data_IF_603833363304
#
_entry.id   IF_603833363304
#
_cell.length_a   1.000
_cell.length_b   1.000
_cell.length_c   1.000
_cell.angle_alpha   90.00
_cell.angle_beta   90.00
_cell.angle_gamma   90.00
#
_symmetry.space_group_name_H-M   'P 1'
#
loop_
_entity.id
_entity.type
_entity.pdbx_description
1 polymer ?
#
# COMPACT_ATOMS: atom_id res chain seq x y z
N UNK A 1 -39.26 108.85 -0.93
CA UNK A 1 -39.17 108.04 -0.06
C UNK A 1 -38.79 106.91 -1.19
N UNK A 2 -37.43 106.27 -0.93
CA UNK A 2 -36.90 105.27 -1.62
C UNK A 2 -35.47 104.77 -0.97
N UNK A 3 -36.12 104.03 -0.17
CA UNK A 3 -34.48 103.38 0.59
C UNK A 3 -34.02 102.02 0.15
N UNK A 4 -33.31 101.81 -0.73
CA UNK A 4 -32.63 100.64 -0.95
C UNK A 4 -32.00 99.82 -0.01
N UNK A 5 -32.68 98.35 0.29
CA UNK A 5 -32.45 97.49 0.80
C UNK A 5 -31.51 96.59 0.58
N UNK A 6 -29.83 97.10 1.20
CA UNK A 6 -28.61 96.51 0.76
C UNK A 6 -29.03 95.14 1.97
N UNK A 7 -29.03 94.07 1.20
CA UNK A 7 -29.15 92.72 2.09
C UNK A 7 -27.85 91.84 2.33
N UNK A 8 -27.00 92.39 3.64
CA UNK A 8 -26.31 91.69 4.18
C UNK A 8 -26.26 90.17 4.11
N UNK A 9 -25.72 88.90 4.15
CA UNK A 9 -25.78 88.27 4.08
C UNK A 9 -25.10 87.59 5.50
N UNK A 10 -26.07 87.49 6.63
CA UNK A 10 -25.74 86.95 7.84
C UNK A 10 -24.95 85.15 7.63
N UNK A 11 -24.29 85.13 8.94
CA UNK A 11 -23.72 83.58 8.72
C UNK A 11 -24.40 82.86 9.41
N UNK A 12 -25.00 81.57 8.99
CA UNK A 12 -25.55 80.68 9.66
C UNK A 12 -25.17 79.68 10.21
N UNK A 13 -25.45 79.52 11.62
CA UNK A 13 -24.97 78.84 12.67
C UNK A 13 -24.73 77.35 12.03
N UNK A 14 -23.79 77.16 11.73
CA UNK A 14 -22.93 75.78 11.06
C UNK A 14 -23.59 74.73 11.56
N UNK A 15 -24.21 73.72 11.25
CA UNK A 15 -25.19 72.72 11.93
C UNK A 15 -24.39 71.79 12.60
N UNK A 16 -24.97 71.18 13.81
CA UNK A 16 -24.24 70.37 14.78
C UNK A 16 -23.40 69.40 13.78
N UNK A 17 -23.84 68.71 12.70
CA UNK A 17 -23.48 67.40 11.91
C UNK A 17 -22.35 68.01 10.99
N UNK A 18 -22.21 69.23 10.50
CA UNK A 18 -20.79 69.35 9.76
C UNK A 18 -19.81 69.85 10.97
N UNK A 19 -19.97 70.47 12.11
CA UNK A 19 -19.14 69.39 13.56
C UNK A 19 -18.69 68.73 13.58
N UNK A 20 -19.32 67.77 13.70
CA UNK A 20 -18.94 66.34 13.94
C UNK A 20 -18.06 65.90 12.34
N UNK A 21 -18.85 66.22 11.40
CA UNK A 21 -17.48 65.68 10.24
C UNK A 21 -16.40 66.18 10.29
N UNK A 22 -16.39 67.54 10.24
CA UNK A 22 -14.88 68.22 10.79
C UNK A 22 -13.99 67.60 11.69
N UNK A 23 -15.00 67.05 12.70
CA UNK A 23 -13.73 66.52 13.33
C UNK A 23 -13.41 64.84 13.18
N UNK A 24 -14.69 64.41 12.35
CA UNK A 24 -14.06 62.87 12.18
C UNK A 24 -13.01 62.89 10.78
N UNK A 25 -12.98 63.82 10.27
CA UNK A 25 -12.15 64.17 9.06
C UNK A 25 -10.79 64.09 9.79
N UNK A 26 -10.42 65.19 10.78
CA UNK A 26 -9.44 65.69 11.09
C UNK A 26 -8.63 64.29 12.37
N UNK A 27 -9.89 63.51 12.77
CA UNK A 27 -9.38 62.39 13.50
C UNK A 27 -8.71 61.80 12.46
N UNK A 28 -9.05 60.58 11.36
CA UNK A 28 -8.99 60.23 10.47
C UNK A 28 -7.39 61.04 9.49
N UNK A 29 -7.81 62.52 9.68
CA UNK A 29 -6.23 63.05 8.73
C UNK A 29 -5.25 62.63 9.58
N UNK A 30 -4.97 62.56 11.37
CA UNK A 30 -3.88 62.85 12.43
C UNK A 30 -3.88 61.11 12.46
N UNK A 31 -4.66 60.22 12.51
CA UNK A 31 -4.47 58.68 12.61
C UNK A 31 -3.82 58.09 11.01
N UNK A 32 -4.12 58.80 10.10
CA UNK A 32 -2.96 58.70 8.53
C UNK A 32 -1.70 59.10 8.87
N UNK A 33 -1.80 60.00 9.53
CA UNK A 33 -0.11 60.70 9.72
C UNK A 33 0.60 59.95 10.65
N UNK A 34 -0.13 59.59 11.50
CA UNK A 34 0.42 58.42 12.63
C UNK A 34 1.08 57.45 12.19
N UNK A 35 0.52 57.00 11.54
CA UNK A 35 0.52 55.25 10.97
C UNK A 35 1.69 55.65 9.91
N UNK A 36 1.40 56.71 9.17
CA UNK A 36 2.64 57.31 8.00
C UNK A 36 4.08 57.61 8.63
N UNK A 37 4.09 58.28 9.67
CA UNK A 37 5.35 58.54 10.35
C UNK A 37 5.26 57.19 11.09
N UNK A 38 4.78 56.16 11.64
CA UNK A 38 4.93 55.09 12.51
C UNK A 38 5.98 54.15 11.24
N UNK A 39 5.14 54.06 10.21
CA UNK A 39 5.98 53.23 8.47
C UNK A 39 7.21 53.80 8.59
N UNK A 40 7.24 54.86 8.44
CA UNK A 40 8.51 55.68 8.10
C UNK A 40 9.70 55.50 8.98
N UNK A 41 9.66 55.36 10.33
CA UNK A 41 10.43 54.82 11.80
C UNK A 41 10.78 53.61 11.45
N UNK A 42 9.94 52.60 10.73
CA UNK A 42 10.07 51.09 10.60
C UNK A 42 11.11 51.20 9.61
N UNK A 43 10.93 51.71 8.09
CA UNK A 43 11.70 52.02 7.45
C UNK A 43 13.23 52.58 6.91
N UNK A 44 13.02 53.43 8.08
CA UNK A 44 14.61 53.96 8.46
C UNK A 44 15.51 53.68 9.42
N UNK A 45 14.61 52.46 10.43
CA UNK A 45 15.34 51.62 10.87
C UNK A 45 16.18 50.64 10.34
N UNK A 46 17.40 50.27 10.42
CA UNK A 46 18.30 49.86 9.29
C UNK A 46 17.48 48.09 10.39
N UNK A 47 18.09 47.74 11.35
CA UNK A 47 17.74 46.40 12.17
C UNK A 47 16.78 45.82 11.89
N UNK A 48 15.37 46.59 11.97
CA UNK A 48 14.25 45.64 12.00
C UNK A 48 13.94 45.50 10.21
N UNK A 49 14.58 45.97 8.79
CA UNK A 49 14.58 45.92 7.80
C UNK A 49 15.39 44.64 7.49
N UNK A 50 16.98 44.00 8.39
CA UNK A 50 17.79 42.80 8.56
C UNK A 50 16.62 41.71 9.16
N UNK A 51 16.13 42.43 9.65
CA UNK A 51 15.22 40.93 10.64
C UNK A 51 14.04 40.52 9.72
N UNK A 52 13.10 41.60 8.89
CA UNK A 52 12.34 40.82 7.91
C UNK A 52 12.92 40.36 6.77
N UNK A 53 14.12 40.77 6.35
CA UNK A 53 14.93 40.11 5.24
C UNK A 53 15.49 38.63 5.77
N UNK A 54 15.80 38.47 6.61
CA UNK A 54 16.44 36.93 7.32
C UNK A 54 14.92 35.95 7.63
N UNK A 55 13.76 36.70 7.80
CA UNK A 55 12.65 35.71 8.43
C UNK A 55 12.15 35.67 7.17
N UNK A 56 12.19 36.34 5.97
CA UNK A 56 11.51 36.02 4.76
C UNK A 56 12.30 34.85 4.18
N UNK A 57 13.68 35.23 4.15
CA UNK A 57 14.69 34.39 3.56
C UNK A 57 14.14 33.09 4.21
N UNK A 58 14.69 33.10 5.26
CA UNK A 58 14.46 31.52 5.61
C UNK A 58 12.76 31.23 5.76
N UNK A 59 11.64 32.10 4.72
CA UNK A 59 10.85 31.58 5.00
C UNK A 59 10.82 30.85 3.56
N UNK A 60 11.48 31.54 2.46
CA UNK A 60 11.50 31.36 1.32
C UNK A 60 12.47 30.02 1.09
N UNK A 61 13.50 29.86 2.18
CA UNK A 61 14.13 28.58 2.18
C UNK A 61 13.59 27.44 2.40
N UNK A 62 12.70 27.68 3.72
CA UNK A 62 11.67 26.44 4.03
C UNK A 62 11.15 26.04 3.28
N UNK A 63 10.52 27.11 2.79
CA UNK A 63 9.10 27.08 1.38
C UNK A 63 9.51 26.31 0.19
N UNK A 64 11.16 26.31 -0.26
CA UNK A 64 11.69 26.08 -0.88
C UNK A 64 12.02 24.29 -0.70
N UNK A 65 12.70 24.36 0.49
CA UNK A 65 12.94 22.64 0.87
C UNK A 65 11.56 21.92 1.06
N UNK A 66 10.12 22.48 1.14
CA UNK A 66 9.18 21.76 1.78
C UNK A 66 8.73 21.28 0.11
N UNK A 67 8.90 22.53 -0.78
CA UNK A 67 8.60 22.23 -2.22
C UNK A 67 9.33 21.17 -2.92
N UNK A 68 10.22 21.13 -2.54
CA UNK A 68 10.91 19.87 -3.26
C UNK A 68 11.30 18.99 -2.77
N UNK A 69 10.68 18.50 -1.31
CA UNK A 69 9.85 17.42 -0.78
C UNK A 69 8.64 17.15 -0.93
N UNK A 70 8.36 17.93 -0.77
CA UNK A 70 6.93 17.47 -1.49
C UNK A 70 6.92 17.24 -3.33
N UNK A 71 7.46 17.33 -4.26
CA UNK A 71 8.09 16.51 -5.50
C UNK A 71 8.26 15.36 -5.92
N UNK A 72 9.32 15.00 -4.30
CA UNK A 72 9.85 13.81 -4.17
C UNK A 72 8.75 12.73 -3.70
N UNK A 73 8.07 13.15 -2.91
CA UNK A 73 7.04 12.08 -2.42
C UNK A 73 6.37 11.33 -3.66
N UNK A 74 5.78 12.23 -4.27
CA UNK A 74 4.82 11.77 -5.62
C UNK A 74 5.48 10.90 -6.40
N UNK A 75 7.13 10.83 -6.67
CA UNK A 75 7.57 10.01 -7.51
C UNK A 75 7.96 8.87 -6.68
N UNK A 76 8.20 8.75 -5.45
CA UNK A 76 8.31 7.37 -4.39
C UNK A 76 6.97 6.75 -4.30
N UNK A 77 5.76 7.49 -4.41
CA UNK A 77 4.27 6.79 -3.90
C UNK A 77 3.92 5.68 -5.55
N UNK A 78 4.64 5.98 -6.52
CA UNK A 78 4.11 5.55 -7.80
C UNK A 78 4.66 4.70 -7.64
N UNK A 79 6.48 4.67 -7.58
CA UNK A 79 7.36 3.90 -7.97
C UNK A 79 7.01 2.16 -6.79
N UNK A 80 6.61 3.01 -5.20
CA UNK A 80 6.29 1.99 -4.12
C UNK A 80 4.87 1.16 -4.69
N UNK A 81 3.88 1.94 -5.00
CA UNK A 81 2.81 1.21 -5.29
C UNK A 81 2.95 0.31 -6.70
N UNK A 82 3.75 0.54 -7.64
CA UNK A 82 4.15 -0.11 -8.59
C UNK A 82 4.85 -1.77 -8.14
N UNK A 83 5.76 -1.26 -7.40
CA UNK A 83 6.22 -2.74 -7.00
C UNK A 83 5.97 -3.47 -6.11
N UNK A 84 4.55 -3.13 -5.13
CA UNK A 84 3.78 -4.00 -4.52
C UNK A 84 2.63 -4.23 -5.46
N UNK A 85 2.18 -4.05 -6.79
CA UNK A 85 1.64 -4.58 -7.80
C UNK A 85 2.36 -5.81 -8.18
N UNK A 86 3.51 -5.67 -8.56
CA UNK A 86 4.52 -6.65 -9.70
C UNK A 86 4.79 -7.83 -8.42
N UNK A 87 5.18 -7.36 -6.96
CA UNK A 87 5.38 -8.64 -6.13
C UNK A 87 4.46 -9.91 -5.58
N UNK A 88 2.90 -8.79 -5.86
CA UNK A 88 1.60 -9.80 -5.85
C UNK A 88 1.01 -10.52 -6.29
N UNK A 89 1.67 -9.95 -8.11
CA UNK A 89 1.10 -10.73 -9.10
C UNK A 89 2.33 -12.06 -9.51
N UNK A 90 3.62 -11.46 -9.10
CA UNK A 90 4.88 -12.75 -9.20
C UNK A 90 4.27 -13.79 -8.09
N UNK A 91 4.05 -13.58 -7.44
CA UNK A 91 3.80 -14.22 -6.31
C UNK A 91 2.07 -15.48 -6.50
N UNK A 92 0.93 -14.41 -7.00
CA UNK A 92 -0.24 -15.54 -7.53
C UNK A 92 0.24 -16.19 -8.81
N UNK A 93 1.33 -15.85 -9.38
CA UNK A 93 2.02 -16.62 -10.46
C UNK A 93 2.48 -17.75 -10.13
N UNK A 94 3.11 -17.65 -9.05
CA UNK A 94 4.57 -18.74 -8.46
C UNK A 94 2.94 -19.92 -8.28
N UNK A 95 2.51 -19.47 -7.06
CA UNK A 95 1.38 -20.28 -6.11
C UNK A 95 0.32 -21.28 -7.59
N UNK A 96 -0.07 -20.33 -8.41
CA UNK A 96 -0.82 -20.73 -9.73
C UNK A 96 0.21 -22.10 -10.28
N UNK A 97 1.47 -21.32 -10.69
CA UNK A 97 2.34 -22.49 -11.27
C UNK A 97 2.57 -23.80 -10.35
N UNK A 98 2.58 -23.37 -9.08
CA UNK A 98 2.44 -24.47 -8.33
C UNK A 98 1.44 -25.57 -7.66
N UNK A 99 0.41 -25.03 -8.16
CA UNK A 99 -0.98 -25.54 -7.89
C UNK A 99 -1.09 -26.12 -9.26
N UNK A 100 -0.92 -25.50 -10.25
CA UNK A 100 -1.19 -26.58 -11.25
C UNK A 100 -0.07 -27.81 -11.73
N UNK A 101 0.92 -27.61 -11.32
CA UNK A 101 2.19 -29.07 -11.53
C UNK A 101 1.60 -29.34 -10.14
N UNK A 102 1.09 -29.29 -9.18
CA UNK A 102 0.66 -30.46 -8.57
C UNK A 102 -0.74 -31.31 -8.66
N UNK A 103 -1.64 -30.46 -9.32
CA UNK A 103 -2.59 -31.03 -9.97
C UNK A 103 -2.41 -31.65 -10.86
N UNK A 104 -1.08 -31.40 -11.95
CA UNK A 104 -0.61 -32.66 -12.94
C UNK A 104 -0.22 -33.87 -12.43
N UNK A 105 0.77 -33.44 -11.47
CA UNK A 105 1.83 -34.49 -10.60
C UNK A 105 0.39 -35.24 -10.15
N UNK A 106 -0.85 -34.89 -9.68
CA UNK A 106 -1.64 -35.67 -8.79
C UNK A 106 -2.79 -36.72 -10.11
N UNK A 107 -2.71 -35.74 -11.12
CA UNK A 107 -3.75 -36.41 -12.06
C UNK A 107 -2.31 -37.59 -12.98
N UNK A 108 -1.22 -37.40 -12.76
CA UNK A 108 0.35 -38.31 -13.63
C UNK A 108 0.02 -39.18 -12.58
N UNK A 109 -0.08 -39.11 -11.50
CA UNK A 109 0.64 -39.56 -10.30
C UNK A 109 -0.43 -40.54 -10.12
N UNK A 110 -0.99 -41.21 -10.85
CA UNK A 110 -1.39 -42.62 -10.54
C UNK A 110 -0.26 -43.61 -9.45
N UNK A 111 -0.35 -42.99 -8.56
CA UNK A 111 0.50 -43.25 -7.06
C UNK A 111 -0.63 -44.03 -6.20
N UNK A 112 -0.45 -45.57 -7.34
CA UNK A 112 -1.06 -46.74 -6.45
C UNK A 112 -0.73 -46.78 -5.09
N UNK A 113 -1.42 -46.18 -4.09
CA UNK A 113 -0.86 -46.63 -2.60
C UNK A 113 -1.20 -48.24 -2.46
N UNK A 114 -0.58 -49.12 -1.75
CA UNK A 114 -0.75 -50.66 -1.27
C UNK A 114 -0.18 -50.77 0.21
N UNK A 115 -0.60 -51.76 1.08
CA UNK A 115 -1.01 -51.92 2.26
C UNK A 115 -0.41 -53.11 2.49
N UNK A 116 0.35 -54.20 3.11
CA UNK A 116 0.86 -55.35 3.21
C UNK A 116 0.30 -55.24 5.16
N UNK A 117 -0.77 -56.17 4.85
CA UNK A 117 -0.90 -56.87 6.48
C UNK A 117 -0.14 -58.32 6.67
N UNK A 118 0.95 -58.05 7.13
CA UNK A 118 1.78 -59.40 7.35
C UNK A 118 1.07 -60.38 7.90
N UNK A 119 0.66 -60.23 9.60
CA UNK A 119 -0.33 -60.98 10.33
C UNK A 119 -1.47 -61.79 9.47
N UNK A 120 -2.06 -61.23 8.78
CA UNK A 120 -3.48 -61.87 8.35
C UNK A 120 -2.91 -62.49 6.51
N UNK A 121 -1.40 -61.86 6.06
CA UNK A 121 -1.37 -62.05 4.68
C UNK A 121 -2.28 -61.35 3.76
N UNK A 122 -2.60 -59.99 3.79
CA UNK A 122 -3.59 -59.61 3.13
C UNK A 122 -2.97 -58.49 2.75
N UNK A 123 -3.10 -58.24 0.96
CA UNK A 123 -2.82 -56.78 0.46
C UNK A 123 -3.51 -56.74 -0.34
N UNK A 124 -3.70 -54.81 0.37
CA UNK A 124 -4.86 -54.30 0.26
C UNK A 124 -4.32 -53.17 -1.29
N UNK A 125 -4.87 -52.82 -2.09
CA UNK A 125 -4.02 -52.21 -3.03
C UNK A 125 -5.37 -51.26 -3.42
N UNK A 126 -5.08 -49.22 -3.77
CA UNK A 126 -5.77 -48.64 -4.12
C UNK A 126 -6.33 -48.28 -5.60
N UNK A 127 -7.24 -48.17 -5.62
CA UNK A 127 -8.23 -47.99 -7.27
C UNK A 127 -6.84 -47.83 -8.71
N UNK A 128 -5.75 -47.18 -8.37
CA UNK A 128 -4.92 -46.57 -8.99
C UNK A 128 -3.84 -47.90 -9.45
N UNK A 129 -3.51 -48.45 -7.70
CA UNK A 129 -2.99 -49.30 -8.63
C UNK A 129 -3.21 -50.73 -9.47
N UNK A 130 -4.45 -50.77 -9.07
CA UNK A 130 -5.33 -51.71 -10.44
C UNK A 130 -5.24 -51.24 -11.69
N UNK A 131 -5.64 -50.05 -11.72
CA UNK A 131 -5.02 -49.45 -12.95
C UNK A 131 -3.74 -49.25 -13.58
N UNK A 132 -2.44 -49.02 -12.75
CA UNK A 132 -1.38 -49.19 -13.19
C UNK A 132 -1.16 -50.90 -13.57
N UNK A 133 -1.13 -51.79 -12.90
CA UNK A 133 -1.02 -53.32 -13.62
C UNK A 133 -1.70 -53.83 -14.09
N UNK A 134 -2.69 -53.01 -14.79
CA UNK A 134 -3.61 -53.54 -15.81
C UNK A 134 -4.96 -54.74 -15.27
N UNK A 135 -5.19 -54.89 -14.32
CA UNK A 135 -6.00 -55.93 -13.64
C UNK A 135 -7.22 -55.71 -13.15
N UNK A 136 -8.24 -56.56 -13.52
CA UNK A 136 -9.91 -55.76 -13.22
C UNK A 136 -10.07 -56.53 -11.65
N UNK A 137 -10.71 -55.35 -10.93
CA UNK A 137 -11.19 -55.15 -9.62
C UNK A 137 -12.03 -56.59 -9.14
N UNK A 138 -12.49 -57.10 -9.92
CA UNK A 138 -13.74 -57.84 -10.19
C UNK A 138 -12.83 -59.30 -10.23
N UNK A 139 -11.64 -59.70 -10.55
CA UNK A 139 -10.59 -60.82 -10.21
C UNK A 139 -10.24 -61.03 -8.90
N UNK A 140 -10.56 -60.11 -7.94
CA UNK A 140 -10.88 -59.94 -6.88
C UNK A 140 -9.86 -61.39 -6.02
N UNK A 141 -8.13 -60.94 -6.18
CA UNK A 141 -7.23 -61.32 -5.84
C UNK A 141 -6.36 -60.59 -5.50
N UNK A 142 -5.39 -60.55 -4.29
CA UNK A 142 -3.66 -60.86 -4.15
C UNK A 142 -3.93 -61.02 -2.61
N UNK A 143 -4.16 -62.53 -2.12
CA UNK A 143 -2.91 -62.68 -1.40
C UNK A 143 -1.63 -62.88 -1.58
N UNK A 144 -0.60 -62.73 -0.40
CA UNK A 144 0.75 -62.27 -0.85
C UNK A 144 1.03 -63.05 -2.17
N UNK A 145 0.87 -64.46 -2.07
CA UNK A 145 1.01 -65.71 -2.74
C UNK A 145 1.28 -65.02 -4.44
N UNK A 146 0.10 -64.35 -4.39
CA UNK A 146 -0.74 -64.16 -5.97
C UNK A 146 -0.13 -62.95 -6.68
N UNK A 147 0.15 -62.28 -5.82
CA UNK A 147 1.06 -60.97 -6.01
C UNK A 147 2.57 -61.72 -6.59
N UNK A 148 3.29 -62.46 -5.50
CA UNK A 148 4.77 -62.83 -5.83
C UNK A 148 4.45 -64.04 -7.50
N UNK A 149 3.33 -64.16 -7.79
CA UNK A 149 2.71 -65.13 -9.20
C UNK A 149 3.03 -63.89 -10.54
N UNK A 150 2.71 -63.01 -9.62
CA UNK A 150 2.85 -61.80 -11.22
C UNK A 150 4.15 -61.12 -11.12
N UNK A 151 4.95 -61.09 -10.21
CA UNK A 151 6.42 -61.07 -10.35
C UNK A 151 7.05 -62.45 -11.06
N UNK A 152 8.04 -62.04 -11.86
CA UNK A 152 8.91 -62.88 -12.98
C UNK A 152 9.68 -63.19 -11.99
N UNK A 153 9.44 -65.11 -12.52
CA UNK A 153 10.39 -65.72 -11.23
C UNK A 153 12.04 -65.42 -10.97
N UNK A 154 12.60 -65.02 -11.64
CA UNK A 154 14.12 -64.43 -11.73
C UNK A 154 14.18 -63.44 -10.44
N UNK A 155 12.77 -62.35 -10.45
CA UNK A 155 12.78 -61.36 -9.38
C UNK A 155 12.57 -62.02 -7.78
N UNK A 156 11.70 -62.59 -8.25
CA UNK A 156 11.31 -62.66 -6.62
C UNK A 156 11.84 -63.25 -5.18
N UNK A 157 13.36 -63.74 -5.35
CA UNK A 157 14.25 -63.49 -4.36
C UNK A 157 14.60 -62.18 -4.07
N UNK A 158 15.05 -61.26 -4.63
CA UNK A 158 15.16 -60.14 -4.21
C UNK A 158 14.10 -59.59 -3.58
N UNK A 159 13.06 -59.59 -4.33
CA UNK A 159 11.52 -58.71 -3.79
C UNK A 159 11.52 -59.45 -2.22
N UNK A 160 11.43 -60.88 -2.13
CA UNK A 160 11.61 -61.24 -0.60
C UNK A 160 12.30 -61.02 -0.09
N UNK A 161 13.67 -61.12 -0.08
CA UNK A 161 14.65 -60.60 0.82
C UNK A 161 14.63 -58.84 1.14
N UNK A 162 14.17 -58.25 0.62
CA UNK A 162 13.98 -56.37 0.62
C UNK A 162 12.67 -56.17 1.38
N UNK A 163 11.71 -57.39 1.27
CA UNK A 163 11.04 -57.35 3.06
C UNK A 163 10.97 -57.66 3.20
N UNK A 164 11.73 -58.66 3.92
CA UNK A 164 12.46 -59.34 4.83
C UNK A 164 13.47 -58.08 5.71
N UNK A 165 14.36 -57.72 5.31
CA UNK A 165 15.01 -56.49 5.31
C UNK A 165 14.53 -55.24 6.27
N UNK A 166 13.22 -54.91 5.16
CA UNK A 166 12.29 -53.98 6.20
C UNK A 166 11.82 -54.40 7.15
N UNK A 167 11.08 -55.37 7.47
CA UNK A 167 10.54 -56.22 8.63
C UNK A 167 12.10 -56.22 9.52
N UNK A 168 12.85 -56.06 9.52
CA UNK A 168 14.27 -56.49 10.51
C UNK A 168 14.74 -55.37 10.83
N UNK A 169 14.86 -54.20 10.09
CA UNK A 169 14.64 -52.32 10.26
C UNK A 169 13.42 -51.74 11.33
N UNK A 170 12.29 -52.52 11.31
CA UNK A 170 11.23 -52.16 11.79
C UNK A 170 11.22 -52.35 13.79
N UNK A 171 12.34 -52.75 14.05
CA UNK A 171 12.75 -52.86 15.55
C UNK A 171 13.80 -51.56 16.16
#
# INVERSE_FOLDING_TARGET
MNSLSEHEPTPSPASKKDLLLLALISGLALAGLIVIRQTFEVLNNQSTIFSLVLIWGLACVLFFTFRRWQEAQEIRAVLTAKLSDVETREDQRQQKSSEDYQARIQRLSSLGTWELDINNTRLKWSDDVFTIFGVDREDGFLNYDQYLKTIHHDDRPVVEEAISECLRERK
#
